data_IF_619729578660
#
_entry.id   IF_619729578660
#
_cell.length_a   1.000
_cell.length_b   1.000
_cell.length_c   1.000
_cell.angle_alpha   90.00
_cell.angle_beta   90.00
_cell.angle_gamma   90.00
#
_symmetry.space_group_name_H-M   'P 1'
#
loop_
_entity.id
_entity.type
_entity.pdbx_description
1 polymer ?
#
# COMPACT_ATOMS: atom_id res chain seq x y z
N UNK A 1 -6.53 -8.31 -13.69
CA UNK A 1 -6.15 -7.60 -12.09
C UNK A 1 -4.94 -7.71 -11.64
N UNK A 2 -4.11 -6.69 -12.20
CA UNK A 2 -3.02 -6.88 -10.81
C UNK A 2 -3.47 -6.87 -9.41
N UNK A 3 -2.48 -7.82 -8.76
CA UNK A 3 -2.87 -7.77 -7.65
C UNK A 3 -2.01 -6.67 -6.79
N UNK A 4 -2.28 -5.23 -6.62
CA UNK A 4 -1.37 -4.27 -5.77
C UNK A 4 -1.56 -4.71 -4.55
N UNK A 5 -2.55 -5.23 -3.99
CA UNK A 5 -2.86 -5.16 -2.04
C UNK A 5 -1.93 -5.78 -1.49
N UNK A 6 -0.44 -6.51 -2.89
CA UNK A 6 -0.06 -7.04 -1.86
C UNK A 6 1.81 -6.60 -1.74
N UNK A 7 1.76 -5.53 -2.64
CA UNK A 7 2.62 -5.09 -2.33
C UNK A 7 3.36 -4.13 -1.27
N UNK A 8 2.24 -3.78 -0.47
CA UNK A 8 2.64 -2.92 0.89
C UNK A 8 3.22 -3.47 1.41
N UNK A 9 2.37 -4.81 2.15
CA UNK A 9 3.02 -6.12 3.00
C UNK A 9 4.47 -6.16 2.49
N UNK A 10 4.99 -6.39 1.30
CA UNK A 10 6.15 -6.48 0.88
C UNK A 10 7.13 -5.91 0.81
N UNK A 11 7.02 -4.31 0.88
CA UNK A 11 7.58 -3.15 1.10
C UNK A 11 8.04 -2.88 2.22
N UNK A 12 6.94 -3.25 3.29
CA UNK A 12 6.86 -3.29 4.81
C UNK A 12 7.76 -4.29 5.11
N UNK A 13 8.07 -5.35 4.69
CA UNK A 13 8.77 -6.98 5.10
C UNK A 13 10.49 -6.46 5.02
N UNK A 14 10.39 -6.06 3.40
CA UNK A 14 12.11 -5.38 3.48
C UNK A 14 12.20 -4.66 3.88
N UNK A 15 11.66 -3.66 4.33
CA UNK A 15 11.51 -2.35 5.15
C UNK A 15 12.53 -2.83 6.38
N UNK A 16 11.52 -3.63 7.18
CA UNK A 16 11.71 -4.66 8.59
C UNK A 16 13.37 -5.36 8.21
N UNK A 17 13.51 -5.90 7.24
CA UNK A 17 14.28 -6.90 7.07
C UNK A 17 15.72 -5.94 7.10
N UNK A 18 15.74 -4.65 6.61
CA UNK A 18 16.91 -3.55 5.90
C UNK A 18 17.14 -3.05 7.68
N UNK A 19 16.07 -2.43 8.46
CA UNK A 19 16.40 -2.44 9.26
C UNK A 19 17.09 -3.26 10.64
N UNK A 20 17.01 -4.37 10.32
CA UNK A 20 17.74 -5.67 11.25
C UNK A 20 18.60 -5.93 10.87
N UNK A 21 18.85 -5.89 9.60
CA UNK A 21 20.69 -5.69 9.25
C UNK A 21 21.44 -5.01 9.60
N UNK A 22 20.84 -3.77 9.16
CA UNK A 22 21.74 -2.41 10.05
C UNK A 22 22.00 -2.47 11.66
N UNK A 23 21.40 -2.49 12.28
CA UNK A 23 21.27 -2.53 13.44
C UNK A 23 21.79 -3.97 14.30
N UNK A 24 22.26 -4.67 13.50
CA UNK A 24 23.25 -6.27 13.57
C UNK A 24 24.33 -5.94 13.56
N UNK A 25 24.98 -4.88 12.73
CA UNK A 25 26.25 -4.08 12.21
C UNK A 25 26.94 -5.31 11.16
N UNK A 26 26.86 -4.53 10.21
CA UNK A 26 27.15 -4.92 8.89
C UNK A 26 28.94 -4.19 8.59
N UNK A 27 29.46 -4.61 7.54
CA UNK A 27 31.19 -4.28 7.46
C UNK A 27 30.97 -2.73 7.02
N UNK A 28 31.65 -1.66 7.83
CA UNK A 28 31.38 -0.11 7.64
C UNK A 28 31.20 0.27 5.97
N UNK A 29 30.64 0.46 5.33
CA UNK A 29 30.68 1.43 4.17
C UNK A 29 29.69 0.71 3.10
N UNK A 30 28.72 -0.38 2.63
CA UNK A 30 28.38 -1.05 1.80
C UNK A 30 26.80 -0.84 1.86
N UNK A 31 26.35 -0.68 3.31
CA UNK A 31 25.02 -0.41 3.61
C UNK A 31 24.26 0.88 3.32
N UNK A 32 25.21 1.77 3.00
CA UNK A 32 24.66 3.29 3.12
C UNK A 32 24.14 3.18 1.58
N UNK A 33 24.64 2.80 0.99
CA UNK A 33 24.14 2.79 -0.65
C UNK A 33 23.04 2.14 -1.31
N UNK A 34 22.62 1.26 -0.32
CA UNK A 34 21.51 -0.08 -0.20
C UNK A 34 19.97 0.96 0.46
N UNK A 35 20.54 1.59 1.54
CA UNK A 35 19.66 2.49 2.40
C UNK A 35 18.94 3.64 1.25
N UNK A 36 20.25 4.44 1.07
CA UNK A 36 19.61 5.59 -0.37
C UNK A 36 18.60 4.90 -1.09
N UNK A 37 19.26 3.77 -1.91
CA UNK A 37 18.75 3.41 -3.00
C UNK A 37 17.50 2.84 -2.88
N UNK A 38 17.01 2.20 -1.51
CA UNK A 38 15.42 1.39 -0.54
C UNK A 38 14.93 3.13 -0.89
N UNK A 39 15.44 3.94 -0.38
CA UNK A 39 14.39 5.02 0.34
C UNK A 39 14.08 5.94 -0.89
N UNK A 40 14.79 5.63 -2.03
CA UNK A 40 14.16 6.03 -3.52
C UNK A 40 13.16 5.55 -3.79
N UNK A 41 13.58 4.28 -3.67
CA UNK A 41 12.52 3.12 -4.40
C UNK A 41 11.18 3.06 -3.42
N UNK A 42 10.95 3.34 -2.48
CA UNK A 42 9.59 3.95 -1.30
C UNK A 42 9.51 4.86 -2.06
N UNK A 43 10.18 5.98 -2.17
CA UNK A 43 9.81 7.35 -2.71
C UNK A 43 9.15 7.43 -3.85
N UNK A 44 9.27 6.47 -4.59
CA UNK A 44 8.89 6.39 -6.34
C UNK A 44 7.40 5.75 -6.22
N UNK A 45 7.50 4.80 -5.53
CA UNK A 45 6.36 3.82 -5.39
C UNK A 45 5.45 4.92 -5.06
N UNK A 46 5.30 5.77 -4.18
CA UNK A 46 4.72 6.65 -3.21
C UNK A 46 3.09 6.16 -2.91
N UNK A 47 3.62 4.82 -1.77
CA UNK A 47 2.18 4.37 -1.88
C UNK A 47 1.23 4.85 -0.59
N UNK A 48 1.50 5.90 -0.50
CA UNK A 48 0.91 6.78 0.56
C UNK A 48 -0.34 5.72 1.77
N UNK A 49 -1.07 5.87 2.72
CA UNK A 49 -1.77 5.03 4.01
C UNK A 49 -2.62 4.29 2.49
N UNK A 50 -2.65 3.28 3.52
CA UNK A 50 -3.78 1.68 2.95
C UNK A 50 -5.27 2.37 2.57
N UNK A 51 -5.43 2.21 0.92
CA UNK A 51 -6.71 2.93 0.54
C UNK A 51 -7.93 2.20 1.92
N UNK A 52 -8.67 2.98 1.71
CA UNK A 52 -9.84 3.04 2.62
C UNK A 52 -11.04 1.62 1.92
N UNK A 53 -11.17 0.78 2.15
CA UNK A 53 -12.25 0.27 1.18
C UNK A 53 -13.74 0.20 1.96
N UNK A 54 -14.82 0.01 0.64
CA UNK A 54 -16.48 -0.34 1.09
C UNK A 54 -16.77 -1.49 -0.07
N UNK A 55 -17.89 -1.72 0.57
CA UNK A 55 -18.62 -2.70 -0.35
C UNK A 55 -19.42 -2.18 -0.90
N UNK A 56 -19.41 -2.53 -2.31
CA UNK A 56 -20.47 -1.77 -3.82
C UNK A 56 -22.18 -2.09 -3.10
N UNK A 57 -22.62 -0.53 -3.24
CA UNK A 57 -24.39 -1.49 -2.84
C UNK A 57 -25.37 -2.17 -3.64
N UNK A 58 -24.85 -1.89 -4.46
CA UNK A 58 -25.61 -3.02 -5.96
C UNK A 58 -24.95 -4.35 -6.09
N UNK A 59 -23.81 -4.93 -5.74
CA UNK A 59 -23.49 -5.96 -5.89
C UNK A 59 -22.46 -6.63 -4.61
N UNK A 60 -22.38 -5.94 -3.50
CA UNK A 60 -21.33 -6.22 -2.82
C UNK A 60 -19.66 -6.71 -3.16
N UNK A 61 -19.16 -6.61 -4.12
CA UNK A 61 -17.92 -6.25 -4.20
C UNK A 61 -17.10 -5.35 -3.73
N UNK A 62 -16.23 -5.68 -2.94
CA UNK A 62 -14.92 -4.65 -2.37
C UNK A 62 -14.13 -4.12 -2.77
N UNK A 63 -14.36 -2.84 -3.08
CA UNK A 63 -13.16 -1.91 -3.66
C UNK A 63 -12.78 -0.64 -2.66
N UNK A 64 -11.61 -0.11 -3.81
CA UNK A 64 -12.22 1.57 -2.57
C UNK A 64 -13.02 1.91 -2.53
N UNK A 65 -12.80 2.88 -1.44
CA UNK A 65 -13.80 4.16 -0.87
C UNK A 65 -14.19 5.06 -1.63
N UNK A 66 -13.29 5.71 -2.24
CA UNK A 66 -13.14 6.67 -2.89
C UNK A 66 -13.83 6.41 -4.61
N UNK A 67 -13.63 5.44 -4.73
CA UNK A 67 -13.97 4.89 -6.20
C UNK A 67 -15.66 5.41 -6.54
N UNK A 68 -15.61 5.68 -7.91
CA UNK A 68 -16.97 6.59 -8.61
C UNK A 68 -17.31 5.09 -9.13
N UNK A 69 -17.19 4.48 -9.68
CA UNK A 69 -17.61 3.24 -10.57
C UNK A 69 -17.58 1.60 -9.56
N UNK A 70 -17.95 1.10 -9.77
CA UNK A 70 -18.10 -0.55 -9.16
C UNK A 70 -16.81 -0.94 -10.37
N UNK A 71 -15.99 -1.88 -9.99
CA UNK A 71 -14.90 -2.16 -11.00
C UNK A 71 -15.29 -3.69 -11.63
N UNK A 72 -16.29 -3.99 -10.65
CA UNK A 72 -17.42 -5.49 -10.98
C UNK A 72 -18.81 -5.69 -12.11
N UNK A 73 -19.51 -4.88 -11.47
CA UNK A 73 -20.90 -4.54 -12.15
C UNK A 73 -21.06 -3.29 -12.53
N UNK A 74 -19.95 -2.38 -12.71
CA UNK A 74 -19.93 -1.19 -13.55
C UNK A 74 -20.63 0.08 -13.05
N UNK A 75 -22.04 -0.08 -12.02
CA UNK A 75 -22.61 0.72 -12.02
C UNK A 75 -21.65 2.06 -11.10
N UNK A 76 -22.60 2.89 -11.51
CA UNK A 76 -21.85 4.66 -10.45
C UNK A 76 -22.28 4.24 -9.48
N UNK A 77 -20.97 4.83 -8.69
CA UNK A 77 -21.14 4.62 -6.84
C UNK A 77 -21.26 6.34 -6.41
N UNK A 78 -22.17 6.44 -5.57
CA UNK A 78 -22.63 7.22 -4.59
C UNK A 78 -21.65 7.87 -3.71
N UNK A 79 -21.68 8.84 -3.13
CA UNK A 79 -20.80 9.41 -2.16
C UNK A 79 -20.76 8.19 -0.97
N UNK A 80 -19.46 8.04 -0.45
CA UNK A 80 -18.94 6.73 0.54
C UNK A 80 -20.30 7.82 1.55
N UNK A 81 -20.64 6.81 2.51
CA UNK A 81 -21.45 7.09 4.27
C UNK A 81 -20.23 7.74 4.80
N UNK A 82 -20.60 8.25 6.10
CA UNK A 82 -19.31 9.10 6.49
C UNK A 82 -18.32 7.77 7.14
N UNK A 83 -17.10 7.93 7.36
CA UNK A 83 -16.14 7.45 7.57
C UNK A 83 -16.47 6.94 8.83
N UNK A 84 -16.43 6.13 10.01
CA UNK A 84 -16.45 5.50 11.40
C UNK A 84 -14.65 5.58 11.67
N UNK A 85 -14.44 6.30 12.30
CA UNK A 85 -12.74 6.34 12.60
C UNK A 85 -13.04 5.26 13.77
N UNK A 86 -12.04 4.20 13.47
CA UNK A 86 -11.77 3.31 14.58
C UNK A 86 -10.49 3.66 15.13
#
# INVERSE_FOLDING_TARGET
MIRSDGLRPIVEAVDRGLSRLHARGGAPGDDAALFSAWAELVAFLALGPAPELRACPFCGSVGMRAATRCGACWSKLGPPPPSVRA
#
